data_IF_473689222333
#
_entry.id   IF_473689222333
#
_cell.length_a   1.000
_cell.length_b   1.000
_cell.length_c   1.000
_cell.angle_alpha   90.00
_cell.angle_beta   90.00
_cell.angle_gamma   90.00
#
_symmetry.space_group_name_H-M   'P 1'
#
loop_
_entity.id
_entity.type
_entity.pdbx_description
1 polymer ?
#
# COMPACT_ATOMS: atom_id res chain seq x y z
N UNK A 1 21.42 7.16 -52.68
CA UNK A 1 20.09 6.35 -51.94
C UNK A 1 21.02 6.27 -50.34
N UNK A 2 21.61 5.28 -50.09
CA UNK A 2 22.35 4.92 -48.79
C UNK A 2 23.26 5.64 -48.52
N UNK A 3 23.54 7.24 -49.10
CA UNK A 3 24.60 7.79 -48.54
C UNK A 3 23.60 8.92 -48.07
N UNK A 4 22.65 9.20 -48.58
CA UNK A 4 20.79 9.87 -48.29
C UNK A 4 20.64 9.40 -47.00
N UNK A 5 20.26 8.28 -46.36
CA UNK A 5 19.81 7.38 -45.77
C UNK A 5 20.76 7.94 -44.23
N UNK A 6 22.10 7.74 -44.66
CA UNK A 6 22.80 7.93 -43.50
C UNK A 6 22.98 9.45 -42.97
N UNK A 7 22.59 10.87 -43.80
CA UNK A 7 22.55 11.67 -43.34
C UNK A 7 21.11 12.30 -42.99
N UNK A 8 20.39 11.92 -42.88
CA UNK A 8 18.76 12.16 -42.51
C UNK A 8 18.50 10.94 -41.57
N UNK A 9 19.39 10.44 -41.11
CA UNK A 9 19.14 9.17 -39.43
C UNK A 9 17.79 8.31 -40.43
N UNK A 10 17.61 7.49 -41.48
CA UNK A 10 16.81 6.76 -41.79
C UNK A 10 16.99 5.55 -42.20
N UNK A 11 16.42 4.12 -42.03
CA UNK A 11 16.80 3.35 -41.82
C UNK A 11 16.29 2.94 -43.43
N UNK A 12 17.72 2.39 -43.97
CA UNK A 12 17.73 1.65 -45.56
C UNK A 12 16.34 0.64 -45.93
N UNK A 13 15.16 0.90 -46.82
CA UNK A 13 14.13 -0.35 -46.70
C UNK A 13 14.54 -0.96 -48.07
N UNK A 14 15.91 -1.08 -48.48
CA UNK A 14 15.93 -1.66 -49.92
C UNK A 14 16.19 -3.27 -49.61
N UNK A 15 15.63 -3.98 -50.38
CA UNK A 15 15.26 -5.92 -49.98
C UNK A 15 16.64 -6.19 -49.81
N UNK A 16 18.08 -5.52 -49.80
CA UNK A 16 19.23 -6.09 -49.73
C UNK A 16 19.66 -5.91 -48.17
N UNK A 17 19.68 -4.86 -47.74
CA UNK A 17 19.83 -4.53 -46.53
C UNK A 17 18.69 -4.78 -45.72
N UNK A 18 17.26 -4.96 -45.94
CA UNK A 18 16.47 -5.32 -44.96
C UNK A 18 16.98 -7.53 -44.41
N UNK A 19 17.10 -7.90 -45.85
CA UNK A 19 18.00 -9.61 -45.75
C UNK A 19 18.87 -9.25 -44.76
N UNK A 20 20.17 -8.53 -44.69
CA UNK A 20 21.04 -8.29 -44.26
C UNK A 20 20.98 -8.01 -43.01
N UNK A 21 20.03 -7.18 -42.27
CA UNK A 21 19.68 -7.01 -40.73
C UNK A 21 18.46 -8.35 -40.73
N UNK A 22 18.02 -8.66 -40.98
CA UNK A 22 17.41 -9.96 -40.75
C UNK A 22 17.90 -11.55 -40.46
N UNK A 23 19.54 -11.65 -41.43
CA UNK A 23 20.35 -12.61 -40.94
C UNK A 23 21.43 -12.08 -39.91
N UNK A 24 21.58 -11.13 -39.66
CA UNK A 24 22.33 -10.76 -38.45
C UNK A 24 21.27 -10.46 -36.77
N UNK A 25 20.14 -10.46 -37.04
CA UNK A 25 19.37 -10.38 -36.30
C UNK A 25 19.10 -12.25 -35.62
N UNK A 26 18.93 -13.04 -36.91
CA UNK A 26 18.86 -14.39 -36.83
C UNK A 26 20.00 -14.86 -36.38
N UNK A 27 21.41 -14.66 -36.60
CA UNK A 27 22.60 -15.04 -35.93
C UNK A 27 22.77 -14.41 -34.31
N UNK A 28 22.27 -13.03 -34.09
CA UNK A 28 22.47 -12.60 -33.00
C UNK A 28 21.33 -13.42 -31.72
N UNK A 29 20.24 -14.04 -32.24
CA UNK A 29 19.49 -14.65 -31.90
C UNK A 29 20.16 -16.07 -31.58
N UNK A 30 20.66 -16.86 -32.32
CA UNK A 30 21.20 -17.83 -32.04
C UNK A 30 22.74 -18.00 -31.34
N UNK A 31 22.44 -16.88 -31.16
CA UNK A 31 23.81 -16.50 -29.83
C UNK A 31 23.41 -16.17 -28.76
N UNK A 32 21.67 -15.94 -28.63
CA UNK A 32 21.63 -15.88 -27.43
C UNK A 32 21.20 -16.84 -26.31
N UNK A 33 21.72 -17.03 -25.40
CA UNK A 33 21.51 -18.36 -24.47
C UNK A 33 19.98 -18.41 -24.29
N UNK A 34 19.45 -19.14 -23.93
CA UNK A 34 17.83 -19.68 -23.11
C UNK A 34 18.13 -18.98 -21.62
N UNK A 35 17.05 -18.24 -21.67
CA UNK A 35 17.25 -17.39 -20.21
C UNK A 35 17.06 -18.63 -18.68
N UNK A 36 17.57 -19.77 -19.28
CA UNK A 36 17.53 -21.11 -18.10
C UNK A 36 18.77 -20.73 -17.22
N UNK A 37 19.63 -20.40 -17.47
CA UNK A 37 21.12 -20.40 -16.67
C UNK A 37 20.56 -19.38 -15.43
N UNK A 38 19.68 -18.21 -15.91
CA UNK A 38 18.98 -17.67 -14.31
C UNK A 38 17.77 -17.60 -14.11
N UNK A 39 17.22 -18.53 -14.44
CA UNK A 39 15.84 -19.05 -14.21
C UNK A 39 16.25 -19.72 -12.85
N UNK A 40 16.24 -19.42 -11.81
CA UNK A 40 16.24 -20.50 -10.15
C UNK A 40 14.77 -20.73 -10.18
N UNK A 41 14.89 -21.99 -9.92
CA UNK A 41 13.70 -22.72 -9.37
C UNK A 41 13.75 -22.35 -8.21
N UNK A 42 12.45 -21.52 -7.92
CA UNK A 42 12.21 -21.29 -6.27
C UNK A 42 11.30 -22.27 -5.80
N UNK A 43 12.27 -22.85 -4.68
CA UNK A 43 11.66 -23.88 -3.76
C UNK A 43 9.96 -23.74 -3.72
N UNK A 44 9.29 -24.46 -3.59
CA UNK A 44 7.85 -24.37 -3.50
C UNK A 44 7.85 -24.01 -1.88
N UNK A 45 7.55 -22.90 -1.60
CA UNK A 45 7.20 -22.10 -0.33
C UNK A 45 5.90 -23.07 -0.31
N UNK A 46 5.72 -23.37 1.25
CA UNK A 46 4.06 -24.11 1.58
C UNK A 46 3.32 -23.68 0.47
N UNK A 47 2.73 -24.55 0.34
CA UNK A 47 1.65 -24.29 -0.72
C UNK A 47 0.45 -23.65 0.23
N UNK A 48 0.15 -22.12 -0.81
CA UNK A 48 -0.23 -21.28 -0.40
C UNK A 48 -1.67 -21.83 -0.83
N UNK A 49 -2.66 -22.43 -0.01
CA UNK A 49 -3.95 -22.50 -0.41
C UNK A 49 -4.37 -22.18 -0.90
N UNK A 50 -4.53 -21.61 -2.37
CA UNK A 50 -5.61 -20.92 -3.31
C UNK A 50 -6.68 -20.23 -2.66
N UNK A 51 -6.80 -18.93 -2.55
CA UNK A 51 -7.89 -18.64 -1.56
C UNK A 51 -9.33 -18.64 -2.73
N UNK A 52 -10.43 -19.35 -1.68
CA UNK A 52 -11.71 -19.50 -2.09
C UNK A 52 -12.78 -19.27 -2.00
N UNK A 53 -13.90 -18.10 -2.27
CA UNK A 53 -15.09 -17.71 -1.45
C UNK A 53 -15.35 -18.38 -0.58
N UNK A 54 -15.74 -20.35 -0.32
CA UNK A 54 -16.62 -21.12 0.09
C UNK A 54 -15.95 -21.23 0.89
N UNK A 55 -14.29 -22.01 1.23
CA UNK A 55 -13.30 -21.92 2.30
C UNK A 55 -13.10 -20.24 3.05
N UNK A 56 -13.47 -19.56 2.97
CA UNK A 56 -13.73 -18.36 3.53
C UNK A 56 -14.79 -18.14 4.08
N UNK A 57 -16.04 -18.47 3.02
CA UNK A 57 -17.57 -17.90 3.89
C UNK A 57 -17.67 -19.48 5.49
N UNK A 58 -17.25 -20.58 5.39
CA UNK A 58 -16.86 -21.79 5.98
C UNK A 58 -16.00 -21.60 7.20
N UNK A 59 -14.73 -20.70 6.71
CA UNK A 59 -13.84 -20.13 8.32
C UNK A 59 -14.72 -19.36 8.97
N UNK A 60 -15.45 -18.31 8.38
CA UNK A 60 -16.15 -17.15 8.86
C UNK A 60 -17.31 -17.59 9.46
N UNK A 61 -18.09 -18.35 8.94
CA UNK A 61 -19.16 -19.30 10.04
C UNK A 61 -18.50 -19.37 11.49
N UNK A 62 -17.57 -20.50 10.95
CA UNK A 62 -17.06 -21.15 12.41
C UNK A 62 -16.50 -19.86 13.73
N UNK A 63 -15.93 -18.93 12.92
CA UNK A 63 -15.62 -17.80 13.41
C UNK A 63 -16.85 -17.24 14.11
N UNK A 64 -17.79 -16.82 13.79
CA UNK A 64 -18.73 -16.00 13.88
C UNK A 64 -20.07 -17.38 15.07
N UNK A 65 -19.70 -18.26 15.41
CA UNK A 65 -20.51 -19.48 16.37
C UNK A 65 -19.38 -19.43 17.18
N UNK A 66 -18.20 -19.66 16.86
CA UNK A 66 -16.88 -19.74 18.82
C UNK A 66 -17.06 -18.56 19.17
N UNK A 67 -17.68 -17.13 18.69
CA UNK A 67 -17.18 -16.11 19.52
C UNK A 67 -17.97 -15.32 19.66
N UNK A 68 -19.49 -15.57 18.96
CA UNK A 68 -21.14 -14.90 19.38
C UNK A 68 -20.88 -13.80 18.89
N UNK A 69 -19.81 -12.88 17.81
CA UNK A 69 -19.68 -11.89 17.86
C UNK A 69 -20.54 -11.97 16.19
N UNK A 70 -21.13 -10.70 15.74
CA UNK A 70 -22.14 -9.95 14.72
C UNK A 70 -21.01 -8.97 13.78
N UNK A 71 -19.86 -9.07 13.71
CA UNK A 71 -19.16 -8.22 13.63
C UNK A 71 -18.40 -8.15 12.20
N UNK A 72 -18.70 -9.07 11.34
CA UNK A 72 -17.86 -9.28 10.21
C UNK A 72 -18.32 -8.33 8.96
N UNK A 73 -19.40 -7.81 9.09
CA UNK A 73 -20.20 -6.88 7.86
C UNK A 73 -19.47 -5.37 8.71
N UNK A 74 -18.49 -4.98 9.74
CA UNK A 74 -18.09 -3.85 10.17
C UNK A 74 -17.29 -3.55 9.46
N UNK A 75 -16.78 -1.95 8.56
CA UNK A 75 -16.23 -2.09 7.48
C UNK A 75 -14.79 -1.72 7.83
N UNK A 76 -14.46 -1.32 9.46
CA UNK A 76 -12.68 -1.82 9.95
C UNK A 76 -12.73 -3.35 10.10
N UNK A 77 -13.30 -4.25 9.92
CA UNK A 77 -12.67 -5.14 9.92
C UNK A 77 -12.79 -5.83 8.67
N UNK A 78 -13.62 -5.55 7.72
CA UNK A 78 -12.97 -5.63 6.04
C UNK A 78 -11.73 -5.13 6.12
N UNK A 79 -11.33 -3.70 6.32
CA UNK A 79 -10.23 -3.23 6.31
C UNK A 79 -8.95 -4.05 6.59
N UNK A 80 -9.13 -4.95 7.97
CA UNK A 80 -7.70 -5.18 8.52
C UNK A 80 -7.87 -6.91 7.50
N UNK A 81 -8.68 -7.30 7.18
CA UNK A 81 -8.62 -8.52 5.90
C UNK A 81 -7.69 -8.15 4.67
N UNK A 82 -8.35 -7.09 4.06
CA UNK A 82 -7.85 -6.53 3.25
C UNK A 82 -6.43 -6.15 3.28
N UNK A 83 -5.89 -5.74 4.52
CA UNK A 83 -4.17 -5.04 5.46
C UNK A 83 -3.78 -6.47 4.84
N UNK A 84 -4.31 -7.87 6.14
CA UNK A 84 -3.46 -9.14 6.08
C UNK A 84 -3.40 -10.12 4.73
N UNK A 85 -4.59 -9.38 3.80
CA UNK A 85 -4.48 -10.29 2.52
C UNK A 85 -3.30 -10.22 1.52
N UNK A 86 -2.77 -8.67 1.84
CA UNK A 86 -1.38 -8.61 1.22
C UNK A 86 -0.02 -8.65 1.90
N UNK A 87 -0.25 -9.22 2.94
CA UNK A 87 1.11 -9.74 3.62
C UNK A 87 1.94 -10.99 3.46
N UNK A 88 2.77 -10.56 2.89
CA UNK A 88 3.95 -11.35 1.97
C UNK A 88 4.40 -12.60 2.93
N UNK A 89 5.05 -12.35 4.38
CA UNK A 89 5.35 -13.34 5.52
C UNK A 89 4.04 -13.59 6.52
N UNK A 90 3.34 -13.85 6.10
CA UNK A 90 1.90 -14.01 7.08
C UNK A 90 1.74 -12.69 8.20
N UNK A 91 0.95 -12.67 8.82
CA UNK A 91 0.68 -11.89 9.72
C UNK A 91 0.98 -12.17 11.28
N UNK A 92 1.48 -11.16 11.72
CA UNK A 92 1.79 -11.27 13.31
C UNK A 92 0.50 -10.77 14.14
N UNK A 93 -0.26 -11.38 14.86
CA UNK A 93 -1.11 -11.16 15.76
C UNK A 93 -0.68 -10.67 16.67
N UNK A 94 -0.77 -9.57 17.38
CA UNK A 94 -0.26 -8.85 18.49
C UNK A 94 -0.70 -9.40 19.59
N UNK A 95 -0.01 -9.78 21.04
CA UNK A 95 -0.51 -10.26 22.04
C UNK A 95 -1.91 -9.04 22.27
N UNK A 96 -3.09 -9.90 23.80
CA UNK A 96 -4.25 -9.26 23.85
C UNK A 96 -2.88 -7.70 25.05
N UNK A 97 -1.95 -8.13 25.93
CA UNK A 97 -1.75 -7.16 26.58
C UNK A 97 -0.71 -6.27 25.92
N UNK A 98 -0.41 -5.94 25.38
CA UNK A 98 0.56 -5.54 24.04
C UNK A 98 -1.11 -4.75 23.35
N UNK A 99 -1.94 -5.27 22.41
CA UNK A 99 -2.85 -4.20 22.14
C UNK A 99 -3.91 -3.45 23.00
N UNK A 100 -4.06 -3.72 24.44
CA UNK A 100 -4.45 -3.30 25.30
C UNK A 100 -3.82 -1.70 25.94
N UNK A 101 -1.99 -2.06 26.07
CA UNK A 101 -1.49 -1.02 26.13
C UNK A 101 -1.66 -0.27 24.77
N UNK A 102 -1.61 -0.28 23.80
CA UNK A 102 -1.79 0.62 22.63
C UNK A 102 -2.83 1.66 22.61
N UNK A 103 -4.09 0.74 22.69
CA UNK A 103 -5.47 0.96 22.83
C UNK A 103 -5.27 2.07 23.76
N UNK A 104 -4.79 2.26 25.15
CA UNK A 104 -4.78 3.03 25.76
C UNK A 104 -3.64 4.12 25.71
N UNK A 105 -2.79 4.06 24.91
CA UNK A 105 -1.45 4.92 24.45
C UNK A 105 -2.70 5.68 23.63
N UNK A 106 -3.07 5.02 22.38
CA UNK A 106 -4.21 6.23 21.35
C UNK A 106 -4.92 6.91 22.25
N UNK A 107 -5.42 6.27 22.82
CA UNK A 107 -6.29 7.08 23.88
C UNK A 107 -6.02 8.80 24.27
N UNK A 108 -5.02 8.17 25.28
CA UNK A 108 -4.08 9.03 26.07
C UNK A 108 -4.15 10.29 24.67
N UNK A 109 -3.17 9.80 23.88
CA UNK A 109 -2.56 10.64 22.73
C UNK A 109 -4.01 11.45 22.23
N UNK A 110 -4.84 11.05 21.79
CA UNK A 110 -6.23 12.03 21.66
C UNK A 110 -6.72 12.90 22.40
N UNK A 111 -6.37 12.02 23.81
CA UNK A 111 -7.06 13.47 25.14
C UNK A 111 -6.08 14.48 24.96
N UNK A 112 -4.60 14.27 24.89
CA UNK A 112 -3.82 15.28 24.68
C UNK A 112 -4.00 16.18 23.55
N UNK A 113 -3.92 15.91 22.51
CA UNK A 113 -4.52 16.61 21.57
C UNK A 113 -5.74 17.53 21.82
N UNK A 114 -6.82 16.96 22.09
CA UNK A 114 -8.23 17.86 23.16
C UNK A 114 -7.41 18.79 23.48
N UNK A 115 -6.85 18.46 24.87
CA UNK A 115 -6.84 19.27 25.55
C UNK A 115 -5.46 20.60 24.88
N UNK A 116 -4.62 20.25 24.25
CA UNK A 116 -4.35 21.30 23.62
C UNK A 116 -4.74 22.29 22.84
N UNK A 117 -5.60 21.77 21.99
CA UNK A 117 -7.04 22.65 21.30
C UNK A 117 -7.58 23.46 21.90
N UNK A 118 -8.19 22.64 23.24
CA UNK A 118 -8.74 23.29 23.94
C UNK A 118 -8.38 24.40 25.13
N UNK A 119 -7.14 24.35 24.93
CA UNK A 119 -6.29 25.45 26.06
C UNK A 119 -6.05 26.71 24.82
N UNK A 120 -5.22 26.27 23.82
CA UNK A 120 -5.08 27.40 22.82
C UNK A 120 -6.29 28.46 22.70
N UNK A 121 -7.72 28.03 22.84
CA UNK A 121 -8.67 28.27 22.73
C UNK A 121 -9.34 29.09 23.83
N UNK A 122 -9.17 28.71 25.06
CA UNK A 122 -9.05 29.21 26.67
C UNK A 122 -8.03 30.54 26.09
N UNK A 123 -6.96 30.73 26.25
CA UNK A 123 -5.89 31.79 25.74
C UNK A 123 -6.53 32.70 24.76
N UNK A 124 -6.90 32.31 23.78
CA UNK A 124 -6.92 33.61 22.59
C UNK A 124 -8.84 34.11 22.99
N UNK A 125 -9.52 33.39 23.71
CA UNK A 125 -10.79 33.89 24.52
C UNK A 125 -10.75 34.92 25.03
N UNK A 126 -9.54 34.64 26.01
CA UNK A 126 -9.06 35.15 27.25
C UNK A 126 -8.11 36.99 26.70
N UNK A 127 -7.67 36.34 25.79
CA UNK A 127 -6.97 37.55 24.91
C UNK A 127 -7.63 37.94 24.34
N UNK A 128 -8.61 37.92 24.08
CA UNK A 128 -9.66 38.86 23.51
C UNK A 128 -10.55 39.75 23.91
N UNK A 129 -10.90 39.12 25.51
CA UNK A 129 -11.46 40.57 26.55
C UNK A 129 -10.41 40.97 27.20
N UNK A 130 -9.11 40.92 26.93
CA UNK A 130 -8.19 42.23 27.37
C UNK A 130 -7.56 43.28 26.64
N UNK A 131 -8.54 43.08 25.84
CA UNK A 131 -8.89 43.96 24.59
C UNK A 131 -10.13 45.08 24.24
N UNK A 132 -10.61 45.04 25.32
CA UNK A 132 -11.77 45.76 25.32
C UNK A 132 -11.40 46.63 26.65
N UNK A 133 -11.58 47.99 25.87
CA UNK A 133 -11.05 49.18 26.39
C UNK A 133 -12.44 49.37 27.21
N UNK A 134 -12.49 49.49 28.87
CA UNK A 134 -13.49 49.48 29.37
C UNK A 134 -13.28 51.30 29.30
N UNK A 135 -14.35 51.11 28.72
CA UNK A 135 -14.40 53.31 28.34
C UNK A 135 -15.57 52.99 30.27
N UNK A 136 -14.46 53.82 31.22
CA UNK A 136 -15.07 54.28 32.39
C UNK A 136 -15.75 55.68 31.52
N UNK A 137 -17.13 55.29 31.59
CA UNK A 137 -18.39 56.49 32.24
C UNK A 137 -18.15 57.57 33.20
N UNK A 138 -17.51 57.91 33.23
CA UNK A 138 -17.53 59.39 34.42
C UNK A 138 -18.88 60.69 33.99
N UNK A 139 -19.77 59.93 34.74
CA UNK A 139 -20.79 61.41 35.51
C UNK A 139 -21.66 60.78 36.43
#
# INVERSE_FOLDING_TARGET
YHKWCKVNDFESKLSADVKACQTAIAVSNAKQGTLDDHVREIEPGEWVISYTDKEFYEATVEWLISTNQATVDHPSFCKMIDVASRAIKGVLIPNCKVKQAEIIDLFKKQMTRLWEHLNISLYFLLGMFSYLPISRARW
#
